data_IF_357035220963
#
_entry.id   IF_357035220963
#
_cell.length_a   1.000
_cell.length_b   1.000
_cell.length_c   1.000
_cell.angle_alpha   90.00
_cell.angle_beta   90.00
_cell.angle_gamma   90.00
#
_symmetry.space_group_name_H-M   'P 1'
#
loop_
_entity.id
_entity.type
_entity.pdbx_description
1 polymer ?
#
# COMPACT_ATOMS: atom_id res chain seq x y z
N UNK A 1 68.47 5.56 17.10
CA UNK A 1 67.82 6.77 17.71
C UNK A 1 67.85 6.71 19.13
N UNK A 2 69.33 6.77 19.88
CA UNK A 2 69.73 6.58 21.16
C UNK A 2 70.76 7.41 21.57
N UNK A 3 70.94 8.89 20.59
CA UNK A 3 72.10 9.65 20.91
C UNK A 3 71.94 10.82 21.93
N UNK A 4 70.51 11.17 21.69
CA UNK A 4 69.55 12.55 22.21
C UNK A 4 69.32 12.59 23.66
N UNK A 5 68.91 11.25 24.29
CA UNK A 5 68.62 11.30 25.87
C UNK A 5 70.05 11.06 26.81
N UNK A 6 71.66 10.99 26.35
CA UNK A 6 72.29 11.12 27.00
C UNK A 6 72.70 12.69 27.26
N UNK A 7 72.43 13.39 26.70
CA UNK A 7 72.99 15.04 26.66
C UNK A 7 72.22 15.75 27.62
N UNK A 8 71.09 15.06 28.46
CA UNK A 8 70.28 15.30 29.02
C UNK A 8 70.44 15.14 31.22
N UNK A 9 71.59 14.31 31.13
CA UNK A 9 71.64 14.02 32.53
C UNK A 9 72.29 14.69 33.60
N UNK A 10 72.93 15.92 33.21
CA UNK A 10 73.16 17.03 33.82
C UNK A 10 73.05 18.77 34.15
N UNK A 11 71.40 18.61 33.43
CA UNK A 11 70.93 19.82 33.32
C UNK A 11 70.11 19.85 34.56
N UNK A 12 70.18 20.66 35.78
CA UNK A 12 69.69 21.33 37.02
C UNK A 12 68.06 22.31 36.14
N UNK A 13 67.24 21.27 36.17
CA UNK A 13 65.79 22.18 35.88
C UNK A 13 65.32 22.96 36.62
N UNK A 14 65.05 24.09 36.76
CA UNK A 14 64.68 24.95 37.46
C UNK A 14 63.33 24.17 37.84
N UNK A 15 62.53 24.29 39.29
CA UNK A 15 61.66 23.27 39.55
C UNK A 15 60.45 24.26 39.16
N UNK A 16 59.84 24.96 38.65
CA UNK A 16 58.97 25.66 37.71
C UNK A 16 58.42 24.44 36.26
N UNK A 17 60.21 24.24 35.53
CA UNK A 17 59.85 23.47 34.56
C UNK A 17 58.85 22.38 34.54
N UNK A 18 59.14 21.36 36.15
CA UNK A 18 58.85 20.42 36.42
C UNK A 18 57.24 20.17 36.91
N UNK A 19 56.61 21.40 37.09
CA UNK A 19 55.45 21.67 37.63
C UNK A 19 54.68 21.91 36.46
N UNK A 20 55.40 22.41 35.25
CA UNK A 20 54.78 23.02 33.68
C UNK A 20 54.62 21.89 33.22
N UNK A 21 56.26 20.77 32.95
CA UNK A 21 55.51 19.43 32.36
C UNK A 21 54.55 18.77 33.13
N UNK A 22 54.35 18.50 34.30
CA UNK A 22 53.34 18.00 35.30
C UNK A 22 51.74 18.45 34.39
N UNK A 23 51.78 20.09 33.83
CA UNK A 23 50.37 20.53 34.20
C UNK A 23 50.35 20.75 32.38
N UNK A 24 51.22 20.00 31.79
CA UNK A 24 50.98 19.88 30.42
C UNK A 24 50.55 18.02 29.93
N UNK A 25 51.23 17.59 30.80
CA UNK A 25 50.60 16.41 30.81
C UNK A 25 48.89 16.29 31.56
N UNK A 26 48.62 16.68 32.12
CA UNK A 26 47.53 16.15 32.67
C UNK A 26 46.69 16.75 31.62
N UNK A 27 46.92 17.90 31.30
CA UNK A 27 46.08 18.41 29.80
C UNK A 27 46.10 17.79 28.68
N UNK A 28 46.95 16.73 27.72
CA UNK A 28 46.97 15.65 27.12
C UNK A 28 46.65 14.28 27.83
N UNK A 29 46.42 14.32 28.84
CA UNK A 29 45.81 12.72 29.23
C UNK A 29 44.29 13.21 29.19
N UNK A 30 43.39 14.79 29.74
CA UNK A 30 42.39 14.56 29.66
C UNK A 30 41.87 15.46 28.12
N UNK A 31 43.05 15.67 27.26
CA UNK A 31 42.16 16.16 25.84
C UNK A 31 42.40 14.60 25.02
N UNK A 32 42.84 13.54 25.26
CA UNK A 32 42.87 12.48 24.98
C UNK A 32 41.81 11.77 25.58
N UNK A 33 41.21 11.97 26.85
CA UNK A 33 40.44 11.63 27.48
C UNK A 33 38.72 12.15 26.79
N UNK A 34 38.66 13.36 26.73
CA UNK A 34 37.83 13.38 25.87
C UNK A 34 37.19 13.39 24.48
N UNK A 35 38.70 13.53 23.79
CA UNK A 35 38.62 12.82 22.25
C UNK A 35 38.07 10.93 22.29
N UNK A 36 38.52 10.62 23.63
CA UNK A 36 38.28 9.06 23.41
C UNK A 36 36.84 8.96 23.46
N UNK A 37 36.06 10.13 24.75
CA UNK A 37 34.73 10.16 24.67
C UNK A 37 33.97 10.30 23.79
N UNK A 38 34.15 11.16 23.06
CA UNK A 38 33.90 12.03 21.33
C UNK A 38 33.74 10.50 20.76
N UNK A 39 34.77 10.23 20.40
CA UNK A 39 35.00 8.63 19.52
C UNK A 39 33.63 7.60 20.32
N UNK A 40 33.64 6.74 21.18
CA UNK A 40 32.66 6.20 21.69
C UNK A 40 31.22 6.96 21.45
N UNK A 41 31.06 7.71 21.90
CA UNK A 41 29.66 8.76 21.68
C UNK A 41 29.46 8.54 19.77
N UNK A 42 30.48 8.51 19.11
CA UNK A 42 30.32 8.38 17.81
C UNK A 42 30.08 7.23 16.88
N UNK A 43 30.59 6.18 17.61
CA UNK A 43 30.83 4.85 17.15
C UNK A 43 29.66 4.63 17.66
N UNK A 44 29.08 4.89 19.39
CA UNK A 44 27.57 4.42 19.68
C UNK A 44 26.50 5.04 18.16
N UNK A 45 27.09 6.01 18.35
CA UNK A 45 25.47 6.82 17.39
C UNK A 45 25.42 6.02 16.23
N UNK A 46 26.72 5.42 15.59
CA UNK A 46 26.99 4.97 14.25
C UNK A 46 26.49 3.39 14.52
N UNK A 47 26.08 2.71 15.11
CA UNK A 47 25.58 1.24 15.52
C UNK A 47 24.21 1.89 15.54
N UNK A 48 23.65 2.92 16.49
CA UNK A 48 22.08 3.05 16.46
C UNK A 48 21.69 3.45 15.67
N UNK A 49 22.37 4.32 14.51
CA UNK A 49 21.47 4.43 13.01
C UNK A 49 21.59 3.25 12.22
N UNK A 50 22.69 2.47 12.38
CA UNK A 50 22.96 0.90 11.24
C UNK A 50 21.89 0.31 12.05
N UNK A 51 21.59 -0.05 13.47
CA UNK A 51 20.57 -0.83 14.22
C UNK A 51 18.93 -0.27 13.60
N UNK A 52 18.91 0.90 13.22
CA UNK A 52 17.63 1.81 13.08
C UNK A 52 17.74 1.39 11.45
N UNK A 53 18.33 1.85 10.59
CA UNK A 53 18.47 1.69 8.96
C UNK A 53 17.93 0.18 9.01
N UNK A 54 18.79 -1.04 9.45
CA UNK A 54 18.49 -1.99 9.43
C UNK A 54 17.00 -2.78 9.58
N UNK A 55 16.07 -2.17 10.55
CA UNK A 55 14.91 -2.09 10.80
C UNK A 55 14.03 -2.16 10.14
N UNK A 56 14.45 -0.87 9.61
CA UNK A 56 13.39 -0.12 8.65
C UNK A 56 13.54 -0.15 7.29
N UNK A 57 14.81 -0.85 6.48
CA UNK A 57 15.22 -1.83 5.58
C UNK A 57 14.27 -3.10 5.54
N UNK A 58 14.29 -3.84 6.58
CA UNK A 58 13.47 -5.17 6.72
C UNK A 58 11.83 -5.00 6.86
N UNK A 59 11.37 -3.68 6.99
CA UNK A 59 9.72 -3.46 7.08
C UNK A 59 9.75 -2.97 5.68
N UNK A 60 10.27 -2.22 5.49
CA UNK A 60 10.58 -2.17 3.70
C UNK A 60 10.33 -3.23 2.87
N UNK A 61 11.50 -4.13 2.85
CA UNK A 61 11.44 -5.42 2.27
C UNK A 61 9.53 -6.12 2.42
N UNK A 62 9.15 -6.11 3.21
CA UNK A 62 7.90 -7.15 3.72
C UNK A 62 6.91 -6.06 3.37
N UNK A 63 7.08 -4.27 2.78
CA UNK A 63 5.70 -4.21 1.93
C UNK A 63 5.88 -4.33 1.00
N UNK A 64 7.19 -4.04 0.19
CA UNK A 64 7.24 -4.49 -1.01
C UNK A 64 6.80 -5.83 -1.57
N UNK A 65 7.10 -6.85 -0.46
CA UNK A 65 6.19 -8.12 -0.96
C UNK A 65 4.94 -8.50 -1.04
N UNK A 66 4.73 -7.60 0.02
CA UNK A 66 2.48 -7.34 0.29
C UNK A 66 2.46 -7.02 -1.07
N UNK A 67 2.68 -5.50 -1.11
CA UNK A 67 2.29 -4.87 -2.03
C UNK A 67 2.19 -5.65 -3.76
N UNK A 68 3.28 -5.77 -4.18
CA UNK A 68 3.49 -6.65 -5.34
C UNK A 68 3.07 -7.82 -5.64
N UNK A 69 2.78 -8.62 -4.25
CA UNK A 69 1.73 -10.12 -4.04
C UNK A 69 0.47 -9.54 -4.29
N UNK A 70 -0.11 -8.85 -3.64
CA UNK A 70 -1.34 -8.23 -3.51
C UNK A 70 -1.27 -7.82 -4.69
N UNK A 71 -1.14 -6.76 -5.38
CA UNK A 71 -1.19 -5.75 -6.57
C UNK A 71 -1.61 -7.39 -7.93
N UNK A 72 -0.49 -7.77 -7.91
CA UNK A 72 -0.83 -8.94 -9.07
C UNK A 72 -2.22 -9.94 -8.71
N UNK A 73 -2.19 -10.33 -7.57
CA UNK A 73 -3.60 -11.13 -7.24
C UNK A 73 -5.21 -10.68 -7.94
N UNK A 74 -5.15 -9.12 -7.35
CA UNK A 74 -6.21 -8.52 -7.65
C UNK A 74 -6.57 -8.12 -9.20
N UNK A 75 -5.12 -7.43 -9.64
CA UNK A 75 -4.82 -7.24 -10.89
C UNK A 75 -5.40 -8.65 -12.13
N UNK A 76 -5.10 -9.48 -11.69
CA UNK A 76 -5.03 -11.00 -12.60
C UNK A 76 -6.39 -10.89 -12.17
N UNK A 77 -7.28 -11.31 -10.94
CA UNK A 77 -9.04 -11.33 -11.02
C UNK A 77 -9.67 -10.41 -12.07
N UNK A 78 -9.07 -9.10 -12.04
CA UNK A 78 -9.85 -8.16 -12.75
C UNK A 78 -10.14 -8.54 -13.79
N UNK A 79 -8.84 -8.44 -14.81
CA UNK A 79 -8.38 -9.18 -15.93
C UNK A 79 -9.76 -10.17 -16.71
N UNK A 80 -9.27 -11.27 -15.20
CA UNK A 80 -10.38 -12.26 -15.67
C UNK A 80 -12.08 -12.00 -15.97
N UNK A 81 -12.09 -11.14 -15.05
CA UNK A 81 -13.65 -10.32 -14.83
C UNK A 81 -14.03 -9.94 -16.14
N UNK A 82 -12.91 -9.24 -16.42
CA UNK A 82 -13.28 -8.10 -17.63
C UNK A 82 -13.48 -9.29 -19.07
N UNK A 83 -12.60 -10.45 -19.00
CA UNK A 83 -12.53 -11.19 -19.96
C UNK A 83 -13.96 -12.23 -20.04
N UNK A 84 -14.33 -12.92 -19.03
CA UNK A 84 -15.78 -13.12 -18.67
C UNK A 84 -16.85 -12.06 -18.82
N UNK A 85 -16.95 -10.85 -18.85
CA UNK A 85 -17.46 -9.97 -19.31
C UNK A 85 -17.91 -9.71 -20.31
N UNK A 86 -16.68 -9.68 -21.13
CA UNK A 86 -16.64 -9.88 -22.80
C UNK A 86 -17.30 -10.87 -23.56
N UNK A 87 -16.72 -12.31 -23.05
CA UNK A 87 -17.63 -13.43 -23.39
C UNK A 87 -19.18 -13.40 -23.12
N UNK A 88 -19.96 -13.32 -22.26
CA UNK A 88 -21.09 -13.45 -21.72
C UNK A 88 -21.44 -11.99 -22.69
N UNK A 89 -21.08 -11.13 -23.15
CA UNK A 89 -21.48 -9.68 -23.72
C UNK A 89 -21.40 -10.08 -25.42
N UNK A 90 -20.52 -11.17 -25.77
CA UNK A 90 -20.91 -11.69 -27.24
C UNK A 90 -21.84 -12.77 -27.37
N UNK A 91 -22.60 -13.29 -26.29
CA UNK A 91 -23.35 -14.59 -26.14
C UNK A 91 -24.92 -13.86 -26.51
N UNK A 92 -25.04 -12.45 -25.70
CA UNK A 92 -26.41 -11.88 -25.77
C UNK A 92 -27.37 -11.99 -26.98
N UNK A 93 -26.71 -12.29 -28.27
CA UNK A 93 -27.34 -12.48 -29.14
C UNK A 93 -27.74 -14.09 -29.37
N UNK A 94 -27.06 -15.05 -29.08
CA UNK A 94 -27.48 -16.35 -28.88
C UNK A 94 -28.77 -16.74 -28.52
N UNK A 95 -28.97 -15.62 -26.73
CA UNK A 95 -29.77 -15.87 -26.38
C UNK A 95 -31.14 -14.85 -26.32
N UNK A 96 -30.82 -13.99 -26.87
CA UNK A 96 -31.51 -12.96 -27.46
C UNK A 96 -31.98 -12.22 -29.13
N UNK A 97 -32.69 -13.43 -29.46
CA UNK A 97 -32.41 -13.52 -30.96
C UNK A 97 -33.60 -11.79 -31.41
N UNK A 98 -32.52 -11.56 -32.53
CA UNK A 98 -33.34 -10.17 -33.30
C UNK A 98 -34.81 -10.49 -33.42
N UNK A 99 -35.37 -11.59 -33.57
CA UNK A 99 -36.46 -11.33 -33.53
C UNK A 99 -37.64 -11.27 -32.24
N UNK A 100 -37.01 -11.79 -31.14
CA UNK A 100 -37.17 -11.28 -29.67
C UNK A 100 -37.71 -9.96 -29.43
N UNK A 101 -35.89 -9.47 -30.08
CA UNK A 101 -36.26 -7.80 -29.85
C UNK A 101 -36.71 -6.86 -30.25
N UNK A 102 -37.47 -7.84 -31.35
CA UNK A 102 -38.93 -6.79 -31.96
C UNK A 102 -40.22 -7.56 -31.60
N UNK A 103 -40.14 -8.70 -31.08
CA UNK A 103 -41.75 -9.05 -30.25
C UNK A 103 -41.65 -8.55 -28.82
N UNK A 104 -40.58 -8.48 -27.89
CA UNK A 104 -40.50 -8.08 -26.29
C UNK A 104 -39.82 -7.19 -26.46
N UNK A 105 -40.33 -6.16 -25.31
CA UNK A 105 -39.57 -4.66 -25.04
C UNK A 105 -39.73 -4.63 -23.88
N UNK A 106 -39.08 -3.40 -23.07
CA UNK A 106 -39.72 -2.72 -21.62
C UNK A 106 -40.18 -1.26 -22.16
N UNK A 107 -41.13 -1.35 -20.84
CA UNK A 107 -41.42 -0.11 -20.63
C UNK A 107 -40.53 1.12 -20.51
N UNK A 108 -41.15 2.66 -20.10
CA UNK A 108 -40.37 3.70 -20.15
C UNK A 108 -40.28 3.86 -18.49
N UNK A 109 -41.02 3.52 -18.23
CA UNK A 109 -40.94 3.59 -16.73
C UNK A 109 -39.60 1.92 -15.79
N UNK A 110 -39.52 1.13 -16.25
CA UNK A 110 -38.73 -0.05 -16.38
C UNK A 110 -37.08 1.28 -16.36
N UNK A 111 -36.95 1.53 -17.39
CA UNK A 111 -36.20 2.16 -17.96
C UNK A 111 -35.63 3.21 -16.53
N UNK A 112 -36.40 4.73 -16.51
CA UNK A 112 -36.80 5.50 -15.41
C UNK A 112 -36.56 4.74 -13.99
N UNK A 113 -36.91 3.78 -13.68
CA UNK A 113 -35.91 2.79 -12.18
C UNK A 113 -35.19 2.27 -12.54
N UNK A 114 -34.37 2.00 -13.54
CA UNK A 114 -32.75 1.91 -13.26
C UNK A 114 -31.87 2.91 -13.42
N UNK A 115 -32.43 4.17 -13.97
CA UNK A 115 -31.74 5.48 -14.31
C UNK A 115 -31.80 6.15 -12.52
N UNK A 116 -32.71 5.90 -12.07
CA UNK A 116 -33.05 6.50 -10.67
C UNK A 116 -31.84 5.35 -9.75
N UNK A 117 -31.83 4.03 -10.19
CA UNK A 117 -30.93 3.00 -9.26
C UNK A 117 -29.59 3.44 -9.82
N UNK A 118 -29.06 4.02 -10.47
CA UNK A 118 -27.33 4.25 -11.24
C UNK A 118 -27.16 5.68 -11.03
N UNK A 119 -28.34 6.71 -11.23
CA UNK A 119 -28.05 7.68 -10.61
C UNK A 119 -28.11 8.10 -8.59
N UNK A 120 -29.13 7.17 -7.99
CA UNK A 120 -29.01 7.39 -6.85
C UNK A 120 -30.44 8.50 -6.29
N UNK A 121 -30.74 8.99 -7.60
CA UNK A 121 -31.70 9.87 -7.41
C UNK A 121 -33.67 9.40 -7.50
N UNK A 122 -34.19 9.90 -6.13
CA UNK A 122 -35.44 9.41 -6.51
C UNK A 122 -36.69 9.02 -7.36
N UNK A 123 -36.61 7.74 -8.12
CA UNK A 123 -37.77 7.90 -9.42
C UNK A 123 -38.81 9.03 -9.54
N UNK A 124 -39.58 9.93 -8.42
CA UNK A 124 -40.67 10.36 -8.37
C UNK A 124 -42.06 9.50 -8.65
N UNK A 125 -42.84 10.05 -8.97
CA UNK A 125 -44.44 9.40 -8.93
C UNK A 125 -44.49 8.77 -10.11
N UNK A 126 -45.59 8.23 -10.41
CA UNK A 126 -45.45 6.91 -11.40
C UNK A 126 -46.47 7.97 -12.24
N UNK A 127 -46.33 7.83 -13.65
CA UNK A 127 -47.32 8.54 -14.76
C UNK A 127 -47.47 7.69 -15.90
N UNK A 128 -48.65 8.12 -16.52
CA UNK A 128 -49.05 7.32 -17.12
C UNK A 128 -48.15 7.26 -18.49
N UNK A 129 -47.30 7.93 -19.39
CA UNK A 129 -45.99 7.98 -19.87
C UNK A 129 -45.42 6.59 -19.97
N UNK A 130 -45.51 6.23 -18.26
CA UNK A 130 -44.06 4.72 -18.06
C UNK A 130 -44.84 3.89 -18.37
N UNK A 131 -45.90 3.45 -19.10
CA UNK A 131 -46.72 2.79 -19.57
C UNK A 131 -45.88 2.24 -21.27
N UNK A 132 -45.66 3.27 -22.04
CA UNK A 132 -45.24 3.48 -23.20
C UNK A 132 -44.11 2.31 -23.02
N UNK A 133 -43.78 2.25 -24.91
CA UNK A 133 -43.06 1.04 -25.24
C UNK A 133 -41.15 2.02 -24.67
N UNK A 134 -40.13 1.72 -24.13
CA UNK A 134 -38.93 2.41 -24.67
C UNK A 134 -38.45 2.34 -25.86
N UNK A 135 -37.72 3.33 -25.84
CA UNK A 135 -36.71 3.39 -27.09
C UNK A 135 -35.22 2.72 -27.33
N UNK A 136 -35.66 1.50 -26.08
CA UNK A 136 -34.26 0.56 -25.60
C UNK A 136 -34.69 -0.86 -26.11
N UNK A 137 -33.91 -1.62 -26.82
CA UNK A 137 -33.95 -2.79 -27.62
C UNK A 137 -34.08 -3.88 -26.21
N UNK A 138 -34.19 -5.38 -26.32
CA UNK A 138 -34.05 -6.10 -25.46
C UNK A 138 -32.38 -5.95 -24.59
N UNK A 139 -31.61 -6.40 -26.06
CA UNK A 139 -30.54 -6.84 -26.22
C UNK A 139 -29.42 -5.36 -25.93
N UNK A 140 -29.91 -4.65 -25.93
CA UNK A 140 -28.85 -2.94 -25.62
C UNK A 140 -29.50 -3.06 -23.81
N UNK A 141 -30.30 -3.18 -23.26
CA UNK A 141 -30.86 -3.35 -21.75
C UNK A 141 -29.90 -5.01 -21.48
N UNK A 142 -29.84 -5.95 -22.27
CA UNK A 142 -28.64 -7.15 -21.43
C UNK A 142 -27.47 -6.31 -21.62
N UNK A 143 -27.74 -5.69 -22.60
CA UNK A 143 -25.56 -5.36 -22.93
C UNK A 143 -24.93 -4.25 -21.73
N UNK A 144 -26.20 -2.87 -21.58
CA UNK A 144 -25.61 -2.72 -20.11
C UNK A 144 -25.79 -2.94 -19.02
N UNK A 145 -26.54 -3.98 -18.78
CA UNK A 145 -26.41 -4.84 -17.58
C UNK A 145 -25.53 -5.77 -17.82
N UNK A 146 -24.80 -6.34 -18.68
CA UNK A 146 -23.94 -7.05 -18.27
C UNK A 146 -22.47 -6.24 -18.09
N UNK A 147 -22.60 -5.23 -19.11
CA UNK A 147 -20.83 -4.32 -18.63
C UNK A 147 -21.04 -3.89 -17.14
N UNK A 148 -22.13 -3.67 -16.79
CA UNK A 148 -22.71 -2.94 -15.23
C UNK A 148 -22.06 -3.96 -14.48
N UNK A 149 -22.45 -5.15 -14.55
CA UNK A 149 -22.52 -6.37 -13.70
C UNK A 149 -20.28 -6.75 -13.58
N UNK A 150 -20.11 -6.41 -15.22
CA UNK A 150 -18.86 -7.03 -15.05
C UNK A 150 -18.37 -5.74 -14.39
N UNK A 151 -18.30 -4.52 -14.69
CA UNK A 151 -17.38 -3.28 -13.91
C UNK A 151 -18.12 -4.01 -12.07
N UNK A 152 -18.97 -3.54 -11.54
CA UNK A 152 -19.53 -4.28 -10.32
C UNK A 152 -18.68 -5.49 -9.46
N UNK A 153 -18.28 -6.29 -10.24
CA UNK A 153 -16.91 -7.45 -10.09
C UNK A 153 -16.08 -7.25 -9.88
N UNK A 154 -15.25 -6.11 -10.85
CA UNK A 154 -14.02 -5.65 -10.83
C UNK A 154 -14.08 -4.58 -9.97
N UNK A 155 -14.50 -4.07 -9.39
CA UNK A 155 -14.58 -3.06 -8.42
C UNK A 155 -14.75 -3.39 -6.76
N UNK A 156 -15.81 -4.53 -6.96
CA UNK A 156 -15.79 -5.52 -5.53
C UNK A 156 -13.91 -6.03 -5.44
N UNK A 157 -13.15 -6.69 -6.25
CA UNK A 157 -11.94 -7.16 -6.17
C UNK A 157 -10.84 -6.51 -6.47
N UNK A 158 -11.20 -5.15 -6.73
CA UNK A 158 -10.31 -4.41 -6.63
C UNK A 158 -10.34 -3.76 -5.06
N UNK A 159 -11.61 -3.48 -4.19
CA UNK A 159 -11.68 -3.62 -2.87
C UNK A 159 -11.56 -4.18 -1.95
N UNK A 160 -11.47 -5.32 -1.88
CA UNK A 160 -10.89 -6.34 -1.26
C UNK A 160 -9.51 -6.73 -1.78
N UNK A 161 -8.65 -6.84 -3.05
CA UNK A 161 -7.19 -6.24 -2.79
C UNK A 161 -6.76 -5.17 -2.07
N UNK A 162 -7.40 -4.40 -2.19
CA UNK A 162 -7.12 -2.75 -0.72
C UNK A 162 -7.20 -3.57 0.40
N UNK A 163 -8.23 -3.76 0.87
CA UNK A 163 -8.69 -4.53 2.01
C UNK A 163 -6.97 -5.02 2.57
N UNK A 164 -7.06 -6.38 1.71
CA UNK A 164 -5.61 -7.42 2.06
C UNK A 164 -4.24 -6.77 1.79
N UNK A 165 -4.40 -5.37 1.00
CA UNK A 165 -3.06 -4.65 0.86
C UNK A 165 -2.85 -4.17 2.30
N UNK A 166 -3.63 -3.31 2.87
CA UNK A 166 -4.13 -2.50 3.97
C UNK A 166 -3.65 -3.44 5.35
N UNK A 167 -3.87 -4.81 5.33
CA UNK A 167 -3.79 -5.51 6.11
C UNK A 167 -2.56 -6.04 6.35
N UNK A 168 -1.85 -6.26 4.88
CA UNK A 168 -0.58 -7.15 4.89
C UNK A 168 0.13 -5.93 5.37
N UNK A 169 0.08 -4.71 5.19
CA UNK A 169 1.26 -3.23 5.53
C UNK A 169 0.98 -3.48 6.73
N UNK A 170 -0.65 -3.43 7.98
CA UNK A 170 -0.52 -3.47 9.07
C UNK A 170 0.60 -4.98 9.67
N UNK A 171 0.45 -5.84 9.05
CA UNK A 171 1.27 -6.67 9.90
C UNK A 171 2.83 -6.57 9.72
N UNK A 172 3.12 -5.74 8.72
CA UNK A 172 4.68 -5.47 7.79
C UNK A 172 5.29 -4.61 9.22
N UNK A 173 4.39 -4.18 9.38
CA UNK A 173 4.24 -2.38 10.36
C UNK A 173 4.85 -2.51 11.81
N UNK A 174 3.45 -3.66 12.04
CA UNK A 174 2.96 -3.97 13.67
C UNK A 174 3.20 -5.19 13.80
N UNK A 175 3.76 -6.22 13.33
CA UNK A 175 3.61 -7.93 13.00
C UNK A 175 2.03 -8.36 13.38
N UNK A 176 0.92 -7.48 13.07
CA UNK A 176 -0.72 -8.24 13.20
C UNK A 176 -1.31 -7.19 12.80
N UNK A 177 -2.04 -7.84 12.35
CA UNK A 177 -3.67 -6.92 11.72
C UNK A 177 -4.11 -6.32 12.12
N UNK A 178 -4.35 -5.20 12.01
CA UNK A 178 -5.81 -4.55 12.76
C UNK A 178 -6.93 -5.03 13.03
N UNK A 179 -7.86 -5.24 13.64
CA UNK A 179 -9.34 -5.79 14.30
C UNK A 179 -10.45 -5.55 14.09
N UNK A 180 -9.74 -4.73 12.68
CA UNK A 180 -11.02 -4.70 11.85
C UNK A 180 -10.96 -5.63 10.84
N UNK A 181 -9.76 -6.54 10.11
CA UNK A 181 -9.35 -7.20 9.06
C UNK A 181 -10.30 -8.55 9.46
N UNK A 182 -10.45 -9.06 10.50
CA UNK A 182 -11.43 -10.19 11.14
C UNK A 182 -13.13 -10.33 10.93
N UNK A 183 -13.54 -9.12 10.22
CA UNK A 183 -15.07 -8.31 10.70
C UNK A 183 -15.67 -9.43 9.30
N UNK A 184 -15.10 -10.02 8.15
CA UNK A 184 -15.83 -10.12 6.82
C UNK A 184 -15.23 -11.93 6.70
N UNK A 185 -16.63 -12.72 6.87
CA UNK A 185 -16.58 -13.97 6.30
C UNK A 185 -15.40 -14.26 5.06
N UNK A 186 -14.44 -15.31 5.29
CA UNK A 186 -14.16 -15.82 4.29
C UNK A 186 -14.52 -16.39 2.94
N UNK A 187 -16.60 -16.75 3.10
CA UNK A 187 -17.05 -17.41 2.26
C UNK A 187 -18.10 -16.15 1.06
N UNK A 188 -17.46 -15.20 1.58
CA UNK A 188 -17.65 -14.03 -0.09
C UNK A 188 -17.00 -13.77 -0.72
N UNK A 189 -15.61 -15.01 -0.81
CA UNK A 189 -14.63 -15.34 -1.63
C UNK A 189 -14.99 -16.35 -2.71
N UNK A 190 -16.26 -16.89 -3.05
CA UNK A 190 -16.73 -18.22 -2.98
C UNK A 190 -17.66 -18.00 -4.53
N UNK A 191 -18.49 -16.61 -4.68
CA UNK A 191 -19.30 -16.67 -5.48
C UNK A 191 -18.88 -16.06 -7.36
#
# INVERSE_FOLDING_TARGET
MRPLIARAAGIVVPNWTKWAAVAALMVAVYGAGRLHEARRGADAMADYIGKQATQTAGIVKKQIEVQTSVQTKYVDRIQKIYVQGATIETNIPIYIQPADADRFGVNAGFVRVLDAAWSGEPVGPATDSDREPAELSLDAVAAAEVGNATSCRAWRDQALGWRDFYAGQQVAVNGRAGEWADVVPPNLLQQ
#
